data_IF_429556809080
#
_entry.id   IF_429556809080
#
_cell.length_a   1.000
_cell.length_b   1.000
_cell.length_c   1.000
_cell.angle_alpha   90.00
_cell.angle_beta   90.00
_cell.angle_gamma   90.00
#
_symmetry.space_group_name_H-M   'P 1'
#
loop_
_entity.id
_entity.type
_entity.pdbx_description
1 polymer ?
#
# COMPACT_ATOMS: atom_id res chain seq x y z
N UNK A 1 9.66 -2.87 28.87
CA UNK A 1 8.78 -3.82 28.00
C UNK A 1 9.58 -3.41 26.53
N UNK A 2 10.31 -4.36 25.87
CA UNK A 2 11.20 -4.12 24.72
C UNK A 2 10.18 -3.58 23.74
N UNK A 3 11.02 -2.80 23.71
CA UNK A 3 10.10 -2.88 21.49
C UNK A 3 10.55 -3.67 21.11
N UNK A 4 9.51 -4.41 19.99
CA UNK A 4 9.69 -5.89 19.20
C UNK A 4 9.72 -4.89 18.19
N UNK A 5 11.01 -5.14 17.50
CA UNK A 5 11.76 -4.33 16.35
C UNK A 5 11.67 -4.95 15.23
N UNK A 6 10.15 -4.30 14.87
CA UNK A 6 9.46 -5.09 13.15
C UNK A 6 10.14 -4.45 12.32
N UNK A 7 10.13 -4.70 10.88
CA UNK A 7 10.80 -4.85 9.96
C UNK A 7 9.73 -3.95 9.31
N UNK A 8 10.05 -2.29 8.78
CA UNK A 8 9.27 -1.46 8.28
C UNK A 8 9.71 -1.54 6.83
N UNK A 9 7.40 -2.06 5.85
CA UNK A 9 8.13 -2.23 4.44
C UNK A 9 7.75 -0.57 4.23
N UNK A 10 8.21 0.08 3.21
CA UNK A 10 7.94 1.32 2.78
C UNK A 10 7.69 1.38 1.25
N UNK A 11 6.60 1.17 0.79
CA UNK A 11 6.33 0.70 -0.76
C UNK A 11 5.67 2.07 -1.80
N UNK A 12 6.10 2.45 -2.87
CA UNK A 12 5.12 3.24 -4.11
C UNK A 12 4.07 2.36 -4.43
N UNK A 13 3.44 3.04 -3.84
CA UNK A 13 2.24 2.27 -4.12
C UNK A 13 1.44 1.93 -5.42
N UNK A 14 1.89 3.43 -6.94
CA UNK A 14 1.84 3.41 -8.17
C UNK A 14 2.29 2.63 -8.69
N UNK A 15 3.98 2.37 -8.10
CA UNK A 15 4.66 1.71 -9.31
C UNK A 15 4.33 0.29 -8.79
N UNK A 16 4.30 -0.14 -7.19
CA UNK A 16 3.56 -1.74 -7.13
C UNK A 16 2.39 -2.30 -7.83
N UNK A 17 1.18 -1.24 -8.15
CA UNK A 17 0.46 -1.53 -8.49
C UNK A 17 0.47 -1.48 -10.59
N UNK A 18 1.52 -0.68 -10.38
CA UNK A 18 1.76 -1.45 -11.94
C UNK A 18 2.83 -2.19 -12.65
N UNK A 19 3.72 -2.77 -11.65
CA UNK A 19 4.20 -3.91 -11.60
C UNK A 19 3.32 -5.14 -11.36
N UNK A 20 2.05 -5.50 -10.75
CA UNK A 20 1.10 -6.54 -9.79
C UNK A 20 0.64 -6.51 -11.30
N UNK A 21 0.04 -5.28 -12.29
CA UNK A 21 -1.02 -5.05 -13.45
C UNK A 21 -0.12 -5.61 -14.88
N UNK A 22 1.42 -5.78 -14.91
CA UNK A 22 2.02 -6.60 -16.00
C UNK A 22 1.80 -7.83 -15.57
N UNK A 23 2.38 -8.05 -14.28
CA UNK A 23 2.12 -9.97 -14.64
C UNK A 23 0.75 -10.69 -14.30
N UNK A 24 -0.51 -9.91 -13.85
CA UNK A 24 -1.82 -10.75 -14.46
C UNK A 24 -2.31 -10.73 -16.14
N UNK A 25 -2.14 -11.97 -16.17
CA UNK A 25 -2.52 -12.12 -17.67
C UNK A 25 -3.69 -12.07 -18.30
N UNK A 26 -4.52 -11.36 -16.88
CA UNK A 26 -5.92 -10.85 -16.99
C UNK A 26 -6.34 -9.82 -17.78
N UNK A 27 -7.33 -9.28 -18.04
CA UNK A 27 -7.55 -7.67 -17.73
C UNK A 27 -7.36 -7.30 -16.58
N UNK A 28 -6.58 -6.26 -16.52
CA UNK A 28 -6.60 -5.58 -14.93
C UNK A 28 -7.52 -4.78 -15.01
N UNK A 29 -8.10 -4.16 -13.41
CA UNK A 29 -9.14 -3.93 -13.19
C UNK A 29 -8.88 -2.58 -13.19
N UNK A 30 -9.83 -1.73 -12.38
CA UNK A 30 -9.47 -0.17 -12.62
C UNK A 30 -8.58 0.01 -11.63
N UNK A 31 -8.02 1.64 -11.82
CA UNK A 31 -6.65 1.66 -10.48
C UNK A 31 -7.22 1.56 -9.08
N UNK A 32 -8.23 1.97 -9.24
CA UNK A 32 -9.29 2.14 -7.35
C UNK A 32 -8.94 0.28 -7.47
N UNK A 33 -9.63 -0.57 -7.65
CA UNK A 33 -9.78 -2.06 -7.14
C UNK A 33 -8.23 -2.42 -7.24
N UNK A 34 -7.42 -2.28 -8.43
CA UNK A 34 -5.96 -2.58 -8.22
C UNK A 34 -5.00 -2.02 -6.81
N UNK A 35 -5.79 -0.87 -6.68
CA UNK A 35 -5.31 -0.31 -5.13
C UNK A 35 -5.81 -1.26 -3.67
N UNK A 36 -7.24 -1.26 -3.81
CA UNK A 36 -7.24 -2.24 -2.95
C UNK A 36 -7.11 -3.28 -2.63
N UNK A 37 -6.90 -4.13 -3.82
CA UNK A 37 -6.45 -5.77 -4.01
C UNK A 37 -4.62 -5.04 -3.15
N UNK A 38 -3.89 -4.47 -4.01
CA UNK A 38 -2.60 -4.18 -3.12
C UNK A 38 -2.97 -3.86 -1.56
N UNK A 39 -3.75 -2.79 -1.34
CA UNK A 39 -3.59 -3.09 0.08
C UNK A 39 -4.01 -4.13 1.27
N UNK A 40 -4.88 -4.68 1.09
CA UNK A 40 -5.17 -6.23 1.22
C UNK A 40 -3.76 -6.86 1.24
N UNK A 41 -3.34 -7.31 0.26
CA UNK A 41 -2.18 -8.19 -0.25
C UNK A 41 -1.14 -7.73 1.19
N UNK A 42 -1.13 -6.31 1.43
CA UNK A 42 -0.17 -5.92 2.34
C UNK A 42 -0.96 -6.12 4.00
N UNK A 43 -1.97 -6.22 4.09
CA UNK A 43 -2.78 -6.28 5.42
C UNK A 43 -2.39 -8.11 5.61
N UNK A 44 -2.74 -8.74 5.01
CA UNK A 44 -2.09 -9.75 5.14
C UNK A 44 -1.05 -10.58 5.59
N UNK A 45 0.11 -9.83 4.51
CA UNK A 45 1.24 -10.19 4.71
C UNK A 45 1.92 -9.89 6.30
N UNK A 46 1.44 -8.12 6.79
CA UNK A 46 1.87 -7.96 8.26
C UNK A 46 1.02 -8.71 8.95
N UNK A 47 0.30 -9.12 8.71
CA UNK A 47 -0.17 -10.22 9.96
C UNK A 47 0.08 -11.27 10.20
N UNK A 48 0.84 -12.14 8.88
CA UNK A 48 1.39 -13.31 8.43
C UNK A 48 2.42 -12.88 9.12
N UNK A 49 3.42 -12.38 8.76
CA UNK A 49 4.67 -12.18 9.60
C UNK A 49 5.48 -11.39 10.45
N UNK A 50 4.53 -10.61 11.25
CA UNK A 50 4.56 -9.49 12.16
C UNK A 50 5.23 -8.42 11.90
N UNK A 51 4.64 -7.89 10.54
CA UNK A 51 5.78 -6.99 10.32
C UNK A 51 4.59 -5.29 9.93
N UNK A 52 5.88 -4.06 9.86
CA UNK A 52 4.24 -3.34 9.51
C UNK A 52 5.00 -2.79 8.29
N UNK A 53 3.63 -2.62 7.72
CA UNK A 53 3.71 -1.25 6.25
C UNK A 53 3.29 -0.05 6.39
N UNK A 54 3.95 0.70 5.30
CA UNK A 54 3.85 2.03 4.82
C UNK A 54 3.60 2.08 3.45
N UNK A 55 2.50 2.41 2.97
CA UNK A 55 2.11 2.46 1.63
C UNK A 55 1.97 3.56 1.11
N UNK A 56 2.47 4.84 -0.05
CA UNK A 56 2.60 5.78 -0.10
C UNK A 56 2.37 6.04 -1.86
N UNK A 57 0.82 6.36 -1.89
CA UNK A 57 0.46 6.89 -3.47
C UNK A 57 0.75 8.27 -3.50
N UNK A 58 1.55 8.52 -4.41
CA UNK A 58 1.68 10.31 -4.96
C UNK A 58 0.99 10.23 -5.76
N UNK A 59 0.39 11.65 -5.09
CA UNK A 59 -1.19 12.43 -5.92
C UNK A 59 -0.57 12.98 -6.79
N UNK A 60 0.33 12.75 -8.00
CA UNK A 60 0.67 13.35 -8.90
C UNK A 60 -0.11 13.65 -10.22
N UNK A 61 -1.93 13.85 -9.30
CA UNK A 61 -2.89 14.12 -10.59
C UNK A 61 -3.87 15.11 -9.53
N UNK A 62 -4.01 15.24 -8.31
CA UNK A 62 -4.91 16.18 -7.88
C UNK A 62 -4.70 17.46 -7.40
N UNK A 63 -5.31 18.74 -7.67
CA UNK A 63 -4.89 20.03 -7.45
C UNK A 63 -4.63 20.26 -5.72
N UNK A 64 -5.01 19.48 -5.09
CA UNK A 64 -5.02 19.16 -3.56
C UNK A 64 -3.67 19.10 -2.66
N UNK A 65 -3.10 19.73 -2.28
CA UNK A 65 -2.10 19.39 -1.39
C UNK A 65 -2.17 18.88 -0.18
N UNK A 66 -3.24 18.59 0.18
CA UNK A 66 -3.67 17.58 1.26
C UNK A 66 -3.74 16.43 1.58
N UNK A 67 -2.36 15.80 2.36
CA UNK A 67 -2.35 14.72 2.52
C UNK A 67 -2.79 14.38 3.16
N UNK A 68 -3.23 13.05 3.10
CA UNK A 68 -4.31 12.29 3.49
C UNK A 68 -3.92 10.97 3.86
N UNK A 69 -4.24 10.66 5.48
CA UNK A 69 -3.44 9.11 6.00
C UNK A 69 -4.55 8.45 7.07
N UNK A 70 -4.67 7.29 6.22
CA UNK A 70 -5.42 6.48 6.86
C UNK A 70 -4.32 5.08 7.06
N UNK A 71 -5.06 3.98 8.43
CA UNK A 71 -4.84 3.17 8.93
C UNK A 71 -5.07 1.79 9.10
N UNK A 72 -5.26 0.77 8.57
CA UNK A 72 -5.45 -0.19 8.90
C UNK A 72 -4.85 -1.09 9.32
N UNK A 73 -5.09 -1.59 10.89
CA UNK A 73 -4.47 -2.70 11.42
C UNK A 73 -2.92 -2.32 11.28
N UNK A 74 -1.86 -2.77 10.73
CA UNK A 74 -0.32 -2.48 10.88
C UNK A 74 0.66 -1.89 9.52
N UNK A 75 -0.71 -1.59 8.63
CA UNK A 75 -0.67 -1.39 7.68
C UNK A 75 -0.76 0.56 7.63
N UNK A 76 -0.16 2.07 7.54
CA UNK A 76 -0.81 3.16 6.85
C UNK A 76 -0.34 3.15 5.44
N UNK A 77 -1.31 4.28 4.97
CA UNK A 77 -1.70 4.47 3.81
C UNK A 77 -1.54 5.92 4.30
N UNK A 78 -0.91 6.41 2.55
CA UNK A 78 0.07 7.75 2.87
C UNK A 78 -0.66 8.28 1.56
N UNK A 79 -1.59 9.43 0.94
CA UNK A 79 -1.71 10.24 0.13
C UNK A 79 -0.96 11.10 0.03
N UNK A 80 -0.13 11.44 -0.70
CA UNK A 80 0.82 12.76 -0.80
C UNK A 80 0.91 13.55 -1.60
#
# INVERSE_FOLDING_TARGET
>A
MASANRDLYIIDGYNMINFLRKLDARKPGSLEEEREKMIDLFLDHASLKDTEAMIVFDAHRSNSREIAESSVGRVKIVFT
#
